data_IF_639766054567
#
_entry.id   IF_639766054567
#
_cell.length_a   1.000
_cell.length_b   1.000
_cell.length_c   1.000
_cell.angle_alpha   90.00
_cell.angle_beta   90.00
_cell.angle_gamma   90.00
#
_symmetry.space_group_name_H-M   'P 1'
#
loop_
_entity.id
_entity.type
_entity.pdbx_description
1 polymer ?
#
# COMPACT_ATOMS: atom_id res chain seq x y z
N UNK A 1 -9.16 -1.50 -0.39
CA UNK A 1 -8.41 -0.97 0.82
C UNK A 1 -7.40 -0.25 -0.17
N UNK A 2 -6.37 0.85 0.94
CA UNK A 2 -5.85 1.84 0.13
C UNK A 2 -4.82 1.63 1.65
N UNK A 3 -3.23 1.28 1.75
CA UNK A 3 -2.40 1.95 2.86
C UNK A 3 -0.82 2.29 1.94
N UNK A 4 -0.76 3.03 2.99
CA UNK A 4 0.70 3.35 2.83
C UNK A 4 2.09 2.69 3.85
N UNK A 5 3.07 2.19 3.18
CA UNK A 5 3.98 1.14 4.37
C UNK A 5 5.11 1.78 4.90
N UNK A 6 5.07 3.53 3.96
CA UNK A 6 6.02 4.08 4.76
C UNK A 6 5.71 4.31 5.96
N UNK A 7 4.45 4.03 6.83
CA UNK A 7 4.38 4.76 8.29
C UNK A 7 5.29 2.99 9.03
N UNK A 8 5.25 2.01 8.46
CA UNK A 8 6.37 1.16 8.96
C UNK A 8 7.78 1.63 8.75
N UNK A 9 8.47 1.64 7.54
CA UNK A 9 9.68 1.23 6.87
C UNK A 9 9.93 2.90 6.79
N UNK A 10 9.71 3.68 6.61
CA UNK A 10 9.99 5.32 6.38
C UNK A 10 9.96 4.96 4.90
N UNK A 11 10.19 6.48 4.49
CA UNK A 11 10.26 7.06 2.71
C UNK A 11 11.64 6.48 3.04
N UNK A 12 11.95 5.16 1.89
CA UNK A 12 13.57 4.79 1.16
C UNK A 12 13.83 5.74 0.00
N UNK A 13 13.36 6.63 -0.29
CA UNK A 13 13.77 7.33 -1.14
C UNK A 13 14.14 6.55 -3.09
N UNK A 14 15.32 6.42 -3.39
CA UNK A 14 15.61 5.97 -4.46
C UNK A 14 15.20 4.28 -4.40
N UNK A 15 14.93 3.77 -3.59
CA UNK A 15 14.95 2.39 -2.81
C UNK A 15 13.24 2.32 -2.59
N UNK A 16 12.57 3.37 -2.61
CA UNK A 16 11.37 3.24 -1.84
C UNK A 16 10.21 2.31 -2.90
N UNK A 17 10.00 2.59 -4.06
CA UNK A 17 9.62 1.89 -5.32
C UNK A 17 9.64 0.46 -5.41
N UNK A 18 11.07 0.06 -4.89
CA UNK A 18 11.51 -1.31 -5.15
C UNK A 18 10.90 -2.50 -3.49
N UNK A 19 10.87 -1.76 -2.92
CA UNK A 19 10.46 -2.07 -1.53
C UNK A 19 8.56 -2.08 -1.25
N UNK A 20 8.14 -0.65 -1.77
CA UNK A 20 6.81 -0.63 -2.24
C UNK A 20 5.96 -1.89 -3.23
N UNK A 21 6.66 -2.29 -4.08
CA UNK A 21 6.01 -3.68 -4.87
C UNK A 21 6.76 -5.08 -4.67
N UNK A 22 7.63 -4.86 -3.83
CA UNK A 22 7.83 -6.49 -2.62
C UNK A 22 6.61 -6.44 -1.99
N UNK A 23 6.19 -5.34 -1.12
CA UNK A 23 5.22 -4.90 -0.28
C UNK A 23 3.61 -5.56 -1.11
N UNK A 24 3.68 -5.03 -2.16
CA UNK A 24 2.43 -5.71 -3.21
C UNK A 24 2.38 -6.88 -3.87
N UNK A 25 3.59 -7.60 -4.37
CA UNK A 25 3.68 -9.06 -3.92
C UNK A 25 3.73 -10.21 -3.14
N UNK A 26 3.62 -9.57 -2.10
CA UNK A 26 3.91 -10.54 -0.70
C UNK A 26 2.29 -10.14 -0.44
N UNK A 27 1.58 -8.82 -0.64
CA UNK A 27 0.32 -8.70 -0.23
C UNK A 27 -0.91 -9.73 -1.08
N UNK A 28 -0.44 -9.51 -1.90
CA UNK A 28 -1.26 -11.09 -3.00
C UNK A 28 -0.90 -12.40 -3.20
N UNK A 29 0.30 -12.49 -2.79
CA UNK A 29 0.60 -13.98 -2.44
C UNK A 29 0.45 -14.24 -0.96
N UNK A 30 -0.03 -13.85 0.28
CA UNK A 30 -0.40 -14.02 1.41
C UNK A 30 -1.89 -13.53 1.71
N UNK A 31 -2.58 -12.73 0.67
CA UNK A 31 -3.70 -12.38 1.02
C UNK A 31 -3.82 -11.56 2.53
N UNK A 32 -2.83 -10.82 2.57
CA UNK A 32 -2.86 -9.79 3.61
C UNK A 32 -2.50 -8.22 3.38
N UNK A 33 -3.27 -7.35 3.56
CA UNK A 33 -3.18 -6.05 3.13
C UNK A 33 -2.52 -5.50 4.49
N UNK A 34 -1.27 -5.12 4.09
CA UNK A 34 -0.62 -3.98 5.00
C UNK A 34 -1.41 -2.77 5.77
N UNK A 35 -0.73 -2.66 6.96
CA UNK A 35 -1.23 -1.44 7.16
C UNK A 35 -0.97 -0.30 7.17
N UNK A 36 -1.84 0.66 7.18
CA UNK A 36 -1.26 2.17 7.68
C UNK A 36 -1.04 2.42 9.39
N UNK A 37 0.07 2.55 9.84
CA UNK A 37 0.15 2.53 11.50
C UNK A 37 0.61 4.15 12.03
N UNK A 38 0.33 3.75 13.29
CA UNK A 38 0.43 5.14 13.79
C UNK A 38 -0.78 6.18 13.61
N UNK A 39 -1.70 6.11 13.09
CA UNK A 39 -3.31 6.41 13.25
C UNK A 39 -4.01 7.04 14.35
N UNK A 40 -4.32 7.90 14.96
CA UNK A 40 -4.98 8.21 16.32
C UNK A 40 -6.15 8.85 16.13
N UNK A 41 -6.33 9.95 15.59
CA UNK A 41 -7.15 11.19 14.81
C UNK A 41 -7.83 10.94 13.67
N UNK A 42 -9.03 10.30 13.26
CA UNK A 42 -9.62 10.37 12.19
C UNK A 42 -9.94 12.01 11.28
N UNK A 43 -9.55 11.99 10.04
CA UNK A 43 -9.42 13.64 9.16
C UNK A 43 -10.96 13.20 8.68
N UNK A 44 -11.92 14.05 9.32
CA UNK A 44 -13.14 14.30 8.67
C UNK A 44 -13.26 14.88 7.19
N UNK A 45 -12.43 15.04 6.66
CA UNK A 45 -12.49 15.48 5.18
C UNK A 45 -12.08 14.34 4.25
N UNK A 46 -12.02 12.95 4.81
CA UNK A 46 -11.65 12.01 4.25
C UNK A 46 -12.99 10.99 4.95
N UNK A 47 -13.51 10.39 3.20
CA UNK A 47 -14.76 9.92 3.09
C UNK A 47 -15.00 8.71 3.81
N UNK A 48 -15.52 8.48 4.57
CA UNK A 48 -15.56 7.41 5.71
C UNK A 48 -15.43 5.41 5.07
N UNK A 49 -16.14 5.88 3.90
CA UNK A 49 -16.37 4.34 3.27
C UNK A 49 -15.14 4.11 2.82
N UNK A 50 -13.60 4.31 2.28
CA UNK A 50 -12.51 4.73 2.32
C UNK A 50 -12.06 3.13 3.50
N UNK A 51 -11.61 2.36 3.44
CA UNK A 51 -10.64 1.70 3.77
C UNK A 51 -9.04 1.43 3.73
N UNK A 52 -8.93 2.13 4.79
CA UNK A 52 -7.27 2.99 4.49
C UNK A 52 -6.42 1.92 5.60
N UNK A 53 -7.02 1.36 5.86
CA UNK A 53 -6.33 -0.20 6.79
C UNK A 53 -5.49 0.14 7.79
N UNK A 54 -5.91 1.52 8.65
CA UNK A 54 -5.30 1.97 9.80
C UNK A 54 -4.94 0.96 11.03
N UNK A 55 -3.66 0.97 11.39
CA UNK A 55 -3.30 0.28 12.22
C UNK A 55 -2.75 -0.71 12.56
N UNK A 56 -3.99 -1.82 11.86
CA UNK A 56 -4.02 -3.45 11.52
C UNK A 56 -3.74 -3.94 10.64
N UNK A 57 -3.09 -5.04 10.03
CA UNK A 57 -3.15 -5.99 8.48
C UNK A 57 -4.65 -6.36 8.78
N UNK A 58 -4.75 -6.15 7.80
CA UNK A 58 -6.58 -7.12 7.06
C UNK A 58 -6.07 -8.07 5.95
N UNK A 59 -6.85 -9.56 6.71
CA UNK A 59 -6.49 -10.74 5.49
C UNK A 59 -7.68 -10.36 4.83
N UNK A 60 -7.69 -10.65 3.37
CA UNK A 60 -8.16 -10.79 2.48
C UNK A 60 -8.27 -11.20 1.13
N UNK A 61 -9.17 -11.62 0.55
CA UNK A 61 -8.49 -12.34 -0.54
C UNK A 61 -8.29 -11.33 -1.57
N UNK A 62 -6.81 -11.27 -2.41
CA UNK A 62 -6.56 -10.42 -3.19
C UNK A 62 -6.36 -11.03 -4.53
N UNK A 63 -6.71 -10.11 -5.46
CA UNK A 63 -6.26 -10.40 -6.66
C UNK A 63 -5.44 -9.63 -7.64
N UNK A 64 -5.41 -8.56 -7.39
CA UNK A 64 -4.62 -7.72 -7.85
C UNK A 64 -4.12 -6.68 -6.56
N UNK A 65 -3.12 -6.15 -7.14
CA UNK A 65 -2.32 -4.85 -6.02
C UNK A 65 -1.41 -4.14 -6.77
N UNK A 66 -1.81 -2.46 -6.31
CA UNK A 66 -1.21 -1.25 -7.45
C UNK A 66 -0.36 -0.80 -6.47
N UNK A 67 0.91 -0.48 -6.60
CA UNK A 67 1.85 0.54 -6.29
C UNK A 67 2.11 1.77 -7.10
N UNK A 68 1.61 3.14 -6.56
CA UNK A 68 1.84 4.35 -6.91
C UNK A 68 2.99 5.17 -6.38
N UNK A 69 3.67 5.27 -7.32
CA UNK A 69 4.88 6.32 -7.03
C UNK A 69 4.95 7.78 -7.21
N UNK A 70 5.55 8.83 -6.72
CA UNK A 70 5.18 10.11 -7.10
C UNK A 70 7.19 10.73 -7.22
N UNK A 71 7.36 10.87 -7.89
CA UNK A 71 8.81 11.68 -7.81
C UNK A 71 9.50 13.62 -8.05
N UNK A 72 10.18 13.30 -7.87
CA UNK A 72 10.31 15.27 -7.80
C UNK A 72 10.29 15.17 -9.13
N UNK A 73 9.75 16.68 -9.76
CA UNK A 73 9.60 16.88 -11.10
C UNK A 73 8.27 16.39 -11.80
N UNK A 74 7.49 15.72 -10.88
CA UNK A 74 6.07 15.23 -11.48
C UNK A 74 6.51 14.17 -11.83
N UNK A 75 7.61 13.35 -12.02
CA UNK A 75 7.37 11.94 -12.48
C UNK A 75 6.57 11.08 -11.26
N UNK A 76 5.43 10.56 -12.28
CA UNK A 76 4.46 9.47 -11.70
C UNK A 76 4.88 8.20 -12.38
N UNK A 77 4.47 7.32 -11.35
CA UNK A 77 4.58 5.84 -11.99
C UNK A 77 3.23 4.71 -11.19
N UNK A 78 2.97 3.90 -11.52
CA UNK A 78 1.99 3.18 -11.00
C UNK A 78 2.05 1.92 -11.85
N UNK A 79 2.73 0.64 -10.61
CA UNK A 79 2.77 -0.53 -10.86
C UNK A 79 1.59 -1.65 -10.43
N UNK A 80 1.15 -2.36 -11.38
CA UNK A 80 -0.06 -3.51 -11.06
C UNK A 80 0.44 -4.55 -10.95
N UNK A 81 -0.11 -5.17 -10.12
CA UNK A 81 0.74 -6.68 -9.68
C UNK A 81 -0.53 -7.93 -9.76
N UNK A 82 -0.54 -8.84 -10.48
CA UNK A 82 -1.41 -9.63 -10.26
C UNK A 82 -1.35 -10.89 -9.76
N UNK A 83 -2.38 -11.53 -9.23
CA UNK A 83 -1.99 -13.16 -8.50
C UNK A 83 -1.13 -14.08 -9.49
N UNK A 84 -0.16 -14.82 -9.41
CA UNK A 84 0.03 -16.22 -10.56
C UNK A 84 -0.76 -16.80 -10.55
N UNK A 85 -1.45 -16.88 -11.74
CA UNK A 85 -2.44 -18.63 -11.40
C UNK A 85 -1.64 -19.32 -12.82
N UNK A 86 -1.77 -20.80 -12.87
CA UNK A 86 -1.67 -21.48 -13.69
C UNK A 86 -2.67 -21.82 -14.60
#
# INVERSE_FOLDING_TARGET
>A
NISSTKSMTGHLLGAAGVVESIACIMSVKNNIIPPTINHFERDENIDSKLNLTFNEAQEKKIKYSLSNTFGFGGHNASTLFKKFSE
#
